data_IF_293902936758
#
_entry.id   IF_293902936758
#
_cell.length_a   1.000
_cell.length_b   1.000
_cell.length_c   1.000
_cell.angle_alpha   90.00
_cell.angle_beta   90.00
_cell.angle_gamma   90.00
#
_symmetry.space_group_name_H-M   'P 1'
#
loop_
_entity.id
_entity.type
_entity.pdbx_description
1 polymer ?
#
# COMPACT_ATOMS: atom_id res chain seq x y z
N UNK A 1 14.04 10.05 -3.56
CA UNK A 1 14.85 11.03 -2.58
C UNK A 1 14.73 11.03 -1.20
N UNK A 2 14.18 10.31 -0.73
CA UNK A 2 14.79 9.73 1.13
C UNK A 2 15.64 9.73 1.48
N UNK A 3 16.00 8.28 0.48
CA UNK A 3 17.55 7.75 0.36
C UNK A 3 18.98 8.08 -0.38
N UNK A 4 18.20 9.58 -0.58
CA UNK A 4 19.26 9.92 -1.69
C UNK A 4 20.66 10.17 -1.27
N UNK A 5 20.74 10.79 -0.41
CA UNK A 5 22.25 10.75 0.67
C UNK A 5 22.63 9.91 0.32
N UNK A 6 22.05 8.62 0.64
CA UNK A 6 22.95 7.28 1.19
C UNK A 6 23.49 6.81 -0.54
N UNK A 7 22.99 6.93 -1.20
CA UNK A 7 22.57 6.35 -2.63
C UNK A 7 23.62 7.51 -3.29
N UNK A 8 23.16 8.74 -3.57
CA UNK A 8 23.94 9.51 -3.99
C UNK A 8 25.32 9.86 -4.00
N UNK A 9 25.93 9.54 -2.76
CA UNK A 9 26.86 9.73 -2.31
C UNK A 9 28.28 8.77 -3.28
N UNK A 10 27.58 8.17 -4.51
CA UNK A 10 28.53 7.06 -5.64
C UNK A 10 28.80 7.11 -6.37
N UNK A 11 29.32 9.09 -6.26
CA UNK A 11 30.09 9.04 -7.70
C UNK A 11 31.52 8.13 -8.11
N UNK A 12 31.17 7.25 -9.15
CA UNK A 12 32.24 7.03 -9.27
C UNK A 12 32.88 8.05 -9.99
N UNK A 13 34.12 8.11 -9.15
CA UNK A 13 35.70 8.47 -9.76
C UNK A 13 35.87 8.11 -10.90
N UNK A 14 36.18 8.75 -11.83
CA UNK A 14 37.10 8.66 -12.98
C UNK A 14 38.39 8.77 -13.17
N UNK A 15 39.62 8.04 -12.76
CA UNK A 15 40.84 8.88 -12.40
C UNK A 15 41.40 8.57 -13.91
N UNK A 16 41.90 9.85 -14.77
CA UNK A 16 42.21 9.85 -15.54
C UNK A 16 43.80 10.28 -15.33
N UNK A 17 44.60 9.41 -15.82
CA UNK A 17 46.05 8.99 -15.60
C UNK A 17 46.65 9.16 -17.10
N UNK A 18 47.67 10.51 -17.25
CA UNK A 18 48.23 10.71 -18.66
C UNK A 18 49.62 10.13 -18.14
N UNK A 19 50.73 9.11 -18.73
CA UNK A 19 52.00 8.73 -18.42
C UNK A 19 52.56 10.04 -19.83
N UNK A 20 53.37 10.55 -18.64
CA UNK A 20 54.48 11.68 -19.73
C UNK A 20 56.04 11.05 -19.15
N UNK A 21 56.81 11.19 -20.40
CA UNK A 21 57.74 11.11 -20.15
C UNK A 21 58.81 11.56 -19.14
N UNK A 22 60.12 12.34 -19.52
CA UNK A 22 60.86 12.86 -18.64
C UNK A 22 61.25 14.28 -18.69
N UNK A 23 60.32 14.54 -19.63
CA UNK A 23 60.25 16.03 -20.79
C UNK A 23 58.86 16.38 -20.58
N UNK A 24 57.95 15.60 -19.81
CA UNK A 24 56.82 15.76 -19.71
C UNK A 24 55.97 15.85 -20.84
N UNK A 25 56.42 14.92 -22.10
CA UNK A 25 55.55 15.13 -22.99
C UNK A 25 54.95 13.13 -22.86
N UNK A 26 53.65 13.24 -23.53
CA UNK A 26 52.98 12.34 -23.36
C UNK A 26 53.02 11.21 -24.27
N UNK A 27 53.17 9.80 -23.62
CA UNK A 27 54.04 8.43 -24.17
C UNK A 27 53.18 8.25 -24.80
N UNK A 28 53.13 8.45 -26.30
CA UNK A 28 52.45 7.31 -27.59
C UNK A 28 52.15 5.73 -27.71
N UNK A 29 50.70 5.18 -26.94
CA UNK A 29 50.51 4.14 -26.70
C UNK A 29 50.09 4.24 -25.04
N UNK A 30 50.82 5.26 -24.39
CA UNK A 30 50.16 4.84 -23.21
C UNK A 30 49.16 5.99 -22.85
N UNK A 31 49.19 7.07 -23.57
CA UNK A 31 48.20 8.55 -23.16
C UNK A 31 47.55 8.17 -22.20
N UNK A 32 46.41 7.26 -22.36
CA UNK A 32 45.48 7.47 -21.10
C UNK A 32 44.93 5.99 -20.53
N UNK A 33 45.33 6.07 -19.35
CA UNK A 33 45.30 4.80 -18.35
C UNK A 33 43.60 5.51 -17.54
N UNK A 34 42.63 4.71 -18.24
CA UNK A 34 41.55 4.78 -17.23
C UNK A 34 41.32 3.71 -16.15
N UNK A 35 41.50 4.13 -14.89
CA UNK A 35 41.06 3.86 -13.97
C UNK A 35 40.03 3.76 -13.94
N UNK A 36 38.88 2.53 -13.86
CA UNK A 36 37.65 2.89 -13.13
C UNK A 36 37.86 1.84 -11.74
N UNK A 37 38.38 2.73 -10.46
CA UNK A 37 38.45 2.25 -9.27
C UNK A 37 37.16 2.31 -9.33
N UNK A 38 36.44 1.28 -9.14
CA UNK A 38 34.88 0.90 -8.34
C UNK A 38 35.02 0.94 -7.12
N UNK A 39 34.29 2.20 -6.66
CA UNK A 39 34.28 2.56 -5.15
C UNK A 39 33.28 1.23 -4.34
N UNK A 40 34.66 0.81 -3.74
CA UNK A 40 33.82 -0.51 -3.22
C UNK A 40 32.78 -0.09 -1.71
N UNK A 41 33.43 1.31 -1.60
CA UNK A 41 32.31 1.93 -0.10
C UNK A 41 31.37 2.73 -1.07
N UNK A 42 30.39 2.00 -1.60
CA UNK A 42 29.16 2.19 -1.54
C UNK A 42 28.43 2.12 -0.99
N UNK A 43 27.29 3.21 -0.48
CA UNK A 43 25.86 3.15 0.62
C UNK A 43 25.20 1.91 0.26
N UNK A 44 24.32 1.72 0.65
CA UNK A 44 23.59 0.85 -0.06
C UNK A 44 22.41 0.59 1.29
N UNK A 45 21.09 0.24 0.19
CA UNK A 45 19.88 0.11 1.00
C UNK A 45 19.44 -1.61 0.79
N UNK A 46 19.24 -2.26 1.95
CA UNK A 46 18.51 -3.67 1.82
C UNK A 46 16.95 -3.92 2.14
N UNK A 47 16.95 -4.30 0.94
CA UNK A 47 15.42 -4.06 1.49
C UNK A 47 15.01 -4.98 1.43
N UNK A 48 13.22 -5.44 1.88
CA UNK A 48 12.56 -6.39 2.15
C UNK A 48 11.92 -7.47 1.65
N UNK A 49 12.07 -6.53 -0.04
CA UNK A 49 11.57 -7.45 -1.14
C UNK A 49 12.22 -8.73 -0.69
N UNK A 50 11.61 -9.96 -1.32
CA UNK A 50 12.13 -11.49 -1.13
C UNK A 50 12.12 -11.38 -2.86
N UNK A 51 13.14 -11.63 -3.17
CA UNK A 51 13.41 -12.19 -5.10
C UNK A 51 12.32 -12.91 -5.50
N UNK A 52 12.34 -14.22 -4.98
CA UNK A 52 11.42 -14.93 -5.64
C UNK A 52 10.29 -14.89 -5.34
N UNK A 53 9.19 -14.20 -4.59
CA UNK A 53 8.09 -13.96 -4.46
C UNK A 53 7.64 -12.79 -5.15
N UNK A 54 8.80 -11.73 -5.06
CA UNK A 54 8.41 -10.71 -6.25
C UNK A 54 8.35 -11.45 -7.92
N UNK A 55 9.44 -12.39 -8.23
CA UNK A 55 9.25 -12.69 -9.68
C UNK A 55 7.83 -14.03 -9.28
N UNK A 56 7.51 -14.37 -8.61
CA UNK A 56 6.02 -15.24 -8.97
C UNK A 56 4.78 -14.37 -9.65
N UNK A 57 4.92 -12.80 -8.24
CA UNK A 57 3.69 -11.67 -8.30
C UNK A 57 4.03 -11.14 -9.59
N UNK A 58 5.38 -11.13 -10.68
CA UNK A 58 5.42 -10.33 -11.63
C UNK A 58 4.66 -11.27 -12.54
N UNK A 59 5.08 -12.30 -12.55
CA UNK A 59 4.88 -13.50 -13.75
C UNK A 59 3.31 -13.40 -13.69
N UNK A 60 2.83 -13.81 -12.54
CA UNK A 60 0.94 -13.91 -11.78
C UNK A 60 0.55 -12.69 -12.70
N UNK A 61 0.79 -11.59 -12.73
CA UNK A 61 0.38 -10.23 -12.97
C UNK A 61 0.19 -9.98 -14.11
N UNK A 62 1.58 -10.32 -14.99
CA UNK A 62 1.68 -10.18 -16.59
C UNK A 62 0.57 -11.30 -17.12
N UNK A 63 0.53 -12.35 -16.59
CA UNK A 63 -0.59 -13.16 -17.13
C UNK A 63 -2.07 -12.92 -17.00
N UNK A 64 -2.65 -12.31 -15.73
CA UNK A 64 -3.93 -11.96 -15.19
C UNK A 64 -4.11 -10.55 -15.18
N UNK A 65 -3.24 -9.36 -15.21
CA UNK A 65 -3.10 -8.01 -14.67
C UNK A 65 -3.00 -7.14 -15.38
N UNK A 66 -3.68 -6.67 -15.99
CA UNK A 66 -3.46 -5.17 -16.71
C UNK A 66 -3.33 -4.33 -16.27
N UNK A 67 -4.06 -3.76 -15.27
CA UNK A 67 -3.84 -2.82 -14.66
C UNK A 67 -4.48 -2.98 -12.98
N UNK A 68 -3.40 -2.68 -12.22
CA UNK A 68 -3.83 -2.72 -11.43
C UNK A 68 -2.14 -2.99 -9.96
N UNK A 69 -2.58 -3.28 -8.94
CA UNK A 69 -1.28 -3.32 -7.36
C UNK A 69 -1.45 -4.50 -7.15
N UNK A 70 -0.37 -5.36 -6.69
CA UNK A 70 -0.27 -6.59 -5.47
C UNK A 70 0.59 -5.86 -4.43
N UNK A 71 0.39 -6.07 -3.41
CA UNK A 71 1.29 -5.98 -2.02
C UNK A 71 1.29 -6.87 -1.26
N UNK A 72 2.26 -8.10 -0.96
CA UNK A 72 2.92 -9.06 -0.15
C UNK A 72 3.24 -8.67 0.92
N UNK A 73 2.86 -9.09 2.24
CA UNK A 73 3.45 -9.03 3.35
C UNK A 73 3.53 -9.76 4.94
N UNK A 74 4.30 -9.81 5.45
CA UNK A 74 4.75 -10.46 6.34
C UNK A 74 4.19 -10.00 7.84
N UNK A 75 2.75 -11.05 7.74
CA UNK A 75 2.16 -10.38 9.16
C UNK A 75 2.49 -9.88 10.41
N UNK A 76 3.94 -10.62 10.96
CA UNK A 76 4.32 -10.14 12.46
C UNK A 76 5.59 -8.90 12.00
N UNK A 77 6.43 -8.89 11.30
CA UNK A 77 7.66 -8.34 10.44
C UNK A 77 6.79 -6.77 10.20
N UNK A 78 5.62 -6.98 9.34
CA UNK A 78 5.55 -5.73 8.74
C UNK A 78 6.31 -5.92 7.28
N UNK A 79 7.31 -6.64 6.92
CA UNK A 79 8.08 -6.61 5.77
C UNK A 79 7.23 -6.51 4.72
N UNK A 80 7.32 -6.37 3.90
CA UNK A 80 7.04 -5.94 2.20
C UNK A 80 7.85 -6.73 1.15
N UNK A 81 7.08 -8.51 1.60
CA UNK A 81 7.89 -9.18 0.55
C UNK A 81 7.82 -9.07 -1.18
N UNK A 82 6.74 -9.01 -1.43
CA UNK A 82 6.56 -8.23 -3.06
C UNK A 82 5.92 -6.94 -2.94
N UNK A 83 5.90 -6.42 -3.51
CA UNK A 83 5.26 -4.91 -4.14
C UNK A 83 5.02 -4.83 -6.42
N UNK A 84 4.22 -5.18 -6.60
CA UNK A 84 3.91 -4.56 -7.85
C UNK A 84 2.83 -3.88 -8.60
N UNK A 85 2.77 -3.23 -9.39
CA UNK A 85 2.20 -1.94 -10.05
C UNK A 85 2.21 -2.54 -11.83
N UNK A 86 1.16 -2.28 -11.99
CA UNK A 86 0.82 -2.62 -13.82
C UNK A 86 0.02 -1.22 -14.52
N UNK A 87 0.27 -0.90 -15.62
CA UNK A 87 0.94 -1.70 -16.47
C UNK A 87 2.65 -1.25 -15.71
N UNK A 88 3.65 -1.75 -16.14
CA UNK A 88 4.83 -2.15 -15.82
C UNK A 88 5.59 -1.04 -16.63
N UNK A 89 6.99 -0.93 -16.52
CA UNK A 89 8.06 0.10 -17.36
C UNK A 89 8.89 -0.19 -17.29
N UNK A 90 9.87 -0.18 -18.51
CA UNK A 90 11.23 -0.31 -18.20
C UNK A 90 12.19 0.26 -17.81
N UNK A 91 12.74 0.69 -16.85
CA UNK A 91 13.56 1.65 -16.26
C UNK A 91 14.72 2.14 -16.92
N UNK A 92 15.14 1.56 -17.85
CA UNK A 92 16.20 1.81 -18.75
C UNK A 92 15.41 2.86 -20.11
N UNK A 93 14.06 3.01 -20.35
CA UNK A 93 13.01 3.73 -21.34
C UNK A 93 12.62 4.85 -20.84
N UNK A 94 13.27 5.18 -19.36
CA UNK A 94 12.21 6.15 -18.31
C UNK A 94 11.97 7.54 -19.26
N UNK A 95 13.00 8.27 -19.74
CA UNK A 95 12.78 9.94 -20.88
C UNK A 95 11.82 9.19 -21.81
N UNK A 96 11.63 8.21 -22.58
CA UNK A 96 10.76 8.03 -23.77
C UNK A 96 8.93 7.98 -22.78
N UNK A 97 9.10 7.72 -21.70
CA UNK A 97 7.67 7.16 -20.83
C UNK A 97 7.45 8.77 -19.82
N UNK A 98 8.51 9.40 -19.74
CA UNK A 98 8.23 10.50 -18.84
C UNK A 98 7.23 11.41 -19.90
N UNK A 99 7.32 11.23 -21.61
CA UNK A 99 7.11 11.98 -22.06
C UNK A 99 5.84 12.07 -22.84
N UNK A 100 5.10 10.68 -22.85
CA UNK A 100 3.86 10.26 -22.89
C UNK A 100 3.75 8.91 -22.24
N UNK A 101 3.37 9.11 -20.79
CA UNK A 101 2.80 7.75 -19.99
C UNK A 101 1.29 8.20 -19.73
N UNK A 102 0.61 7.65 -21.52
CA UNK A 102 -0.86 7.41 -21.31
C UNK A 102 -1.38 6.65 -20.79
N UNK A 103 -0.97 5.05 -20.74
CA UNK A 103 -1.05 4.53 -19.65
C UNK A 103 -1.00 4.73 -17.90
N UNK A 104 -0.33 5.51 -17.43
CA UNK A 104 0.00 5.56 -16.44
C UNK A 104 1.02 4.47 -15.51
N UNK A 105 2.02 4.26 -16.12
CA UNK A 105 3.00 2.89 -15.83
C UNK A 105 3.85 3.39 -14.77
N UNK A 106 4.52 4.87 -14.57
CA UNK A 106 5.06 5.47 -13.89
C UNK A 106 4.20 5.26 -12.47
N UNK A 107 3.16 5.07 -12.39
CA UNK A 107 2.35 5.49 -10.88
C UNK A 107 2.40 4.05 -10.33
N UNK A 108 2.82 3.99 -9.53
CA UNK A 108 2.47 3.20 -8.15
C UNK A 108 1.43 2.82 -8.11
N UNK A 109 0.67 1.90 -7.98
CA UNK A 109 -0.62 1.89 -7.90
C UNK A 109 -1.01 0.91 -6.60
N UNK A 110 0.02 0.29 -5.73
CA UNK A 110 0.24 -0.09 -4.48
C UNK A 110 -0.15 0.92 -3.60
N UNK A 111 0.24 2.19 -3.91
CA UNK A 111 0.46 3.78 -3.47
C UNK A 111 -0.85 4.72 -3.63
N UNK A 112 -1.49 4.31 -4.27
CA UNK A 112 -2.72 4.99 -5.22
C UNK A 112 -3.71 4.52 -4.58
N UNK A 113 -4.78 5.41 -3.63
CA UNK A 113 -6.12 5.24 -3.22
C UNK A 113 -6.80 5.56 -4.45
N UNK A 114 -8.03 4.11 -3.42
CA UNK A 114 -9.52 3.59 -4.35
C UNK A 114 -9.65 3.38 -3.50
N UNK A 115 -11.60 3.30 -3.73
CA UNK A 115 -12.56 2.45 -3.15
C UNK A 115 -12.54 1.25 -2.38
N UNK A 116 -12.10 1.09 -1.06
CA UNK A 116 -11.89 -0.62 -1.06
C UNK A 116 -13.13 -1.50 -1.05
N UNK A 117 -13.61 -0.92 -0.96
CA UNK A 117 -15.30 -1.71 -1.16
C UNK A 117 -15.02 -2.44 0.02
N UNK A 118 -15.80 -3.78 -0.12
CA UNK A 118 -16.17 -4.58 1.14
C UNK A 118 -15.30 -5.03 1.86
N UNK A 119 -13.71 -4.72 1.44
CA UNK A 119 -12.92 -5.04 2.51
C UNK A 119 -12.92 -3.76 3.79
N UNK A 120 -13.25 -3.05 3.80
CA UNK A 120 -13.86 -1.75 4.75
C UNK A 120 -14.52 -2.53 5.97
N UNK A 121 -15.15 -3.66 5.73
CA UNK A 121 -16.10 -4.23 6.65
C UNK A 121 -15.55 -4.69 8.02
N UNK A 122 -14.02 -5.02 7.43
CA UNK A 122 -13.02 -5.55 8.53
C UNK A 122 -12.74 -4.36 9.53
N UNK A 123 -12.83 -3.16 9.32
CA UNK A 123 -12.38 -2.62 9.97
C UNK A 123 -13.91 -2.43 10.77
N UNK A 124 -14.93 -2.24 10.08
CA UNK A 124 -16.90 -1.77 10.74
C UNK A 124 -16.95 -3.13 11.91
N UNK A 125 -16.43 -4.33 11.05
CA UNK A 125 -16.45 -5.21 12.41
C UNK A 125 -15.96 -5.62 13.50
N UNK A 126 -14.37 -5.05 13.59
CA UNK A 126 -13.51 -5.18 14.79
C UNK A 126 -13.93 -4.47 15.54
N UNK A 127 -14.62 -2.61 15.03
CA UNK A 127 -14.85 -1.50 15.79
C UNK A 127 -16.34 -1.86 16.78
N UNK A 128 -17.21 -2.42 15.91
CA UNK A 128 -18.51 -3.32 16.70
C UNK A 128 -18.24 -4.07 17.45
N UNK A 129 -17.48 -5.24 17.44
CA UNK A 129 -17.62 -6.21 18.52
C UNK A 129 -16.59 -5.62 19.39
N UNK A 130 -15.62 -4.39 19.50
CA UNK A 130 -14.76 -3.96 20.46
C UNK A 130 -14.99 -3.01 21.09
N UNK A 131 -16.07 -2.48 20.87
CA UNK A 131 -17.43 -1.66 21.17
C UNK A 131 -18.35 -2.41 21.81
N UNK A 132 -18.54 -3.52 21.62
CA UNK A 132 -19.50 -4.50 22.36
C UNK A 132 -21.13 -3.75 21.59
N UNK A 133 -21.42 -3.42 20.14
CA UNK A 133 -22.46 -3.14 19.73
C UNK A 133 -22.78 -4.21 18.90
N UNK A 134 -22.54 -5.01 18.94
CA UNK A 134 -22.79 -6.39 18.30
C UNK A 134 -22.26 -7.82 18.74
N UNK A 135 -22.44 -8.76 18.63
CA UNK A 135 -21.70 -10.11 19.00
C UNK A 135 -21.89 -11.01 17.65
N UNK A 136 -21.26 -11.92 17.64
CA UNK A 136 -21.08 -13.16 16.26
C UNK A 136 -22.19 -13.76 15.97
N UNK A 137 -22.80 -14.00 17.32
CA UNK A 137 -24.09 -14.51 17.23
C UNK A 137 -25.64 -14.07 16.87
N UNK A 138 -25.89 -12.44 17.35
CA UNK A 138 -26.50 -11.60 17.01
C UNK A 138 -27.42 -11.73 15.21
N UNK A 139 -28.83 -11.57 15.52
CA UNK A 139 -29.24 -11.68 14.38
C UNK A 139 -29.76 -10.88 13.89
N UNK A 140 -29.19 -10.82 12.38
CA UNK A 140 -30.00 -9.48 11.32
C UNK A 140 -30.84 -9.98 10.50
N UNK A 141 -31.89 -9.50 9.81
CA UNK A 141 -32.90 -9.88 8.76
C UNK A 141 -32.13 -9.32 7.68
N UNK A 142 -32.06 -9.89 6.38
CA UNK A 142 -31.68 -9.17 5.20
C UNK A 142 -32.61 -9.38 3.89
N UNK A 143 -33.13 -8.44 3.44
CA UNK A 143 -34.85 -8.19 2.52
C UNK A 143 -33.77 -8.22 1.10
N UNK A 144 -32.66 -7.92 1.04
CA UNK A 144 -32.03 -7.46 -0.19
C UNK A 144 -31.48 -5.92 -0.44
N UNK A 145 -31.91 -5.20 0.60
CA UNK A 145 -31.88 -3.92 0.40
C UNK A 145 -31.90 -3.16 2.32
N UNK A 146 -31.32 -2.24 2.35
CA UNK A 146 -31.15 -1.50 3.50
C UNK A 146 -32.11 -0.12 2.95
N UNK A 147 -33.04 0.18 3.55
CA UNK A 147 -33.99 1.53 2.85
C UNK A 147 -33.68 2.17 4.71
N UNK A 148 -33.46 3.40 3.96
CA UNK A 148 -33.20 4.51 4.79
C UNK A 148 -34.57 5.40 4.60
N UNK A 149 -35.32 5.92 3.32
CA UNK A 149 -36.34 6.40 3.27
C UNK A 149 -36.90 6.12 2.40
N UNK A 150 -37.88 6.72 1.47
CA UNK A 150 -38.46 6.13 0.31
C UNK A 150 -37.90 6.34 -0.89
N UNK A 151 -36.42 7.70 -1.01
CA UNK A 151 -36.12 7.82 -1.67
C UNK A 151 -34.29 7.34 -1.85
N UNK A 152 -34.18 6.80 -0.87
CA UNK A 152 -32.67 6.04 -0.29
C UNK A 152 -32.37 4.93 0.02
N UNK A 153 -32.30 4.14 -0.67
CA UNK A 153 -31.86 2.66 -0.37
C UNK A 153 -30.28 1.83 -0.99
N UNK A 154 -29.64 1.58 -0.40
CA UNK A 154 -28.72 0.74 -0.66
C UNK A 154 -29.12 -1.27 -0.95
N UNK A 155 -28.67 -1.59 -1.96
CA UNK A 155 -28.99 -2.94 -2.31
C UNK A 155 -27.90 -4.30 -1.69
N UNK A 156 -28.59 -4.97 -1.26
CA UNK A 156 -27.38 -6.04 -1.11
C UNK A 156 -26.46 -6.95 -2.50
N UNK A 157 -25.83 -7.46 -2.57
CA UNK A 157 -25.30 -8.45 -3.48
C UNK A 157 -26.16 -9.66 -4.04
N UNK A 158 -26.86 -10.30 -2.89
CA UNK A 158 -27.87 -10.85 -3.02
C UNK A 158 -29.27 -10.25 -3.21
N UNK A 159 -30.04 -9.74 -4.51
CA UNK A 159 -31.09 -9.28 -4.66
C UNK A 159 -32.41 -9.91 -3.81
N UNK A 160 -32.56 -10.96 -3.21
CA UNK A 160 -33.57 -11.69 -2.57
C UNK A 160 -33.38 -11.71 -1.31
N UNK A 161 -32.06 -11.10 -0.76
CA UNK A 161 -32.00 -11.09 0.67
C UNK A 161 -31.36 -12.45 1.12
N UNK A 162 -30.26 -12.10 2.15
CA UNK A 162 -30.04 -13.29 2.92
C UNK A 162 -31.02 -13.82 3.89
N UNK A 163 -31.96 -13.53 4.31
CA UNK A 163 -32.90 -13.86 5.51
C UNK A 163 -32.32 -13.34 6.56
N UNK A 164 -32.54 -13.93 7.73
CA UNK A 164 -32.48 -14.19 9.06
C UNK A 164 -30.69 -14.93 9.12
N UNK A 165 -30.10 -14.13 9.73
CA UNK A 165 -28.08 -14.55 9.40
C UNK A 165 -27.38 -14.07 10.50
N UNK A 166 -26.74 -14.35 11.40
CA UNK A 166 -25.94 -14.05 12.40
C UNK A 166 -25.10 -13.08 11.87
N UNK A 167 -24.23 -12.10 13.07
CA UNK A 167 -23.45 -11.10 12.47
C UNK A 167 -22.10 -11.56 12.03
N UNK A 168 -21.71 -13.04 12.50
CA UNK A 168 -20.52 -13.97 11.40
C UNK A 168 -20.61 -14.45 10.30
N UNK A 169 -22.09 -14.58 9.78
CA UNK A 169 -22.86 -15.28 8.68
C UNK A 169 -22.98 -13.98 7.93
N UNK A 170 -23.19 -12.82 8.06
CA UNK A 170 -23.46 -11.18 7.55
C UNK A 170 -22.00 -11.11 7.11
N UNK A 171 -21.08 -11.09 7.62
CA UNK A 171 -19.39 -10.61 7.70
C UNK A 171 -19.07 -11.85 6.56
N UNK A 172 -19.72 -13.07 6.72
CA UNK A 172 -18.49 -13.96 5.66
C UNK A 172 -19.56 -14.07 3.68
N UNK A 173 -20.68 -13.66 4.43
CA UNK A 173 -21.60 -13.33 3.28
C UNK A 173 -21.53 -11.88 2.51
N UNK A 174 -20.50 -11.30 3.09
CA UNK A 174 -20.20 -9.51 2.81
C UNK A 174 -21.93 -8.68 2.58
N UNK A 175 -22.70 -9.42 3.70
CA UNK A 175 -24.33 -8.69 3.63
C UNK A 175 -24.10 -7.24 3.93
N UNK A 176 -24.64 -6.70 2.83
CA UNK A 176 -24.69 -5.17 3.04
C UNK A 176 -25.69 -4.50 3.93
N UNK A 177 -27.08 -4.56 3.67
CA UNK A 177 -27.99 -4.49 5.52
C UNK A 177 -27.16 -4.43 6.68
N UNK A 178 -27.31 -5.71 6.86
CA UNK A 178 -26.94 -5.71 8.30
C UNK A 178 -24.92 -5.17 8.95
N UNK A 179 -24.13 -4.50 7.70
CA UNK A 179 -23.02 -3.76 7.87
C UNK A 179 -23.60 -2.24 7.90
N UNK A 180 -24.45 -1.73 7.11
CA UNK A 180 -25.31 -0.39 7.42
C UNK A 180 -25.80 -0.09 8.63
N UNK A 181 -26.26 -1.40 9.39
CA UNK A 181 -27.39 -1.48 10.36
C UNK A 181 -25.93 -1.16 11.57
N UNK A 182 -25.07 -2.45 11.68
CA UNK A 182 -23.97 -1.85 12.26
C UNK A 182 -23.31 -1.09 12.25
N UNK A 183 -22.91 -0.18 11.31
CA UNK A 183 -22.23 0.76 10.89
C UNK A 183 -22.95 2.35 11.75
N UNK A 184 -24.50 2.34 11.79
CA UNK A 184 -25.61 3.14 12.26
C UNK A 184 -25.28 3.22 13.83
N UNK A 185 -25.00 1.87 14.14
CA UNK A 185 -25.04 1.87 15.49
C UNK A 185 -23.74 2.48 15.89
N UNK A 186 -22.55 1.81 15.36
CA UNK A 186 -20.97 2.62 15.71
C UNK A 186 -21.31 4.38 15.12
N UNK A 187 -21.89 5.06 14.42
CA UNK A 187 -22.05 6.24 13.88
C UNK A 187 -20.71 6.42 13.34
N UNK A 188 -21.12 7.68 12.36
CA UNK A 188 -19.79 8.38 12.05
C UNK A 188 -18.32 8.31 13.24
N UNK A 189 -18.84 8.91 14.59
CA UNK A 189 -17.22 9.04 14.83
C UNK A 189 -16.70 7.92 15.56
N UNK A 190 -17.39 6.70 15.37
CA UNK A 190 -16.83 5.39 15.97
C UNK A 190 -16.21 4.83 14.67
N UNK A 191 -16.43 5.02 13.40
CA UNK A 191 -16.00 4.50 12.00
C UNK A 191 -14.76 5.70 11.74
N UNK A 192 -14.46 6.93 12.45
CA UNK A 192 -13.45 8.05 12.16
C UNK A 192 -12.65 7.69 13.07
N UNK A 193 -12.83 7.69 14.75
CA UNK A 193 -11.51 6.81 15.22
C UNK A 193 -11.16 5.56 15.31
N UNK A 194 -11.45 4.73 14.71
CA UNK A 194 -11.12 3.34 14.56
C UNK A 194 -10.48 3.38 13.05
N UNK A 195 -10.73 4.24 12.30
CA UNK A 195 -9.67 4.78 10.91
C UNK A 195 -8.69 5.16 11.85
N UNK A 196 -8.27 6.25 12.79
CA UNK A 196 -7.29 6.42 12.89
C UNK A 196 -6.70 5.80 14.01
N UNK A 197 -7.36 4.84 14.61
CA UNK A 197 -6.42 3.76 15.28
C UNK A 197 -6.15 2.66 14.32
N UNK A 198 -6.21 2.56 13.37
CA UNK A 198 -5.97 1.62 12.78
C UNK A 198 -4.63 2.14 11.78
N UNK A 199 -4.59 3.27 11.77
CA UNK A 199 -3.76 4.25 10.92
C UNK A 199 -3.95 4.14 9.62
N UNK A 200 -5.13 4.49 8.91
CA UNK A 200 -5.54 4.73 8.03
C UNK A 200 -5.96 6.21 7.21
N UNK A 201 -5.72 6.92 8.16
CA UNK A 201 -5.63 8.38 7.54
C UNK A 201 -4.39 8.69 8.08
N UNK A 202 -3.10 8.32 8.40
CA UNK A 202 -1.84 8.15 8.06
C UNK A 202 -1.19 8.81 6.69
N UNK A 203 -0.53 10.05 6.59
CA UNK A 203 -0.53 11.34 5.50
C UNK A 203 1.12 9.93 4.92
N UNK A 204 2.13 9.33 5.83
CA UNK A 204 3.10 8.74 5.70
C UNK A 204 2.91 7.02 5.84
N UNK A 205 2.41 6.48 5.11
CA UNK A 205 2.50 4.90 5.04
C UNK A 205 3.79 4.48 5.32
N UNK A 206 4.89 4.70 4.54
CA UNK A 206 6.40 4.11 4.41
C UNK A 206 7.70 5.03 5.65
N UNK A 207 7.03 5.88 6.04
CA UNK A 207 7.48 6.82 7.25
C UNK A 207 7.82 7.91 6.18
N UNK A 208 7.87 7.51 5.10
CA UNK A 208 8.29 9.47 4.22
C UNK A 208 6.61 9.84 3.22
N UNK A 209 6.77 10.68 3.01
CA UNK A 209 5.58 11.42 2.32
C UNK A 209 5.06 10.82 0.75
N UNK A 210 4.10 10.20 1.05
CA UNK A 210 3.79 9.71 -0.59
C UNK A 210 2.92 10.39 -1.30
N UNK A 211 3.51 11.11 -2.55
CA UNK A 211 3.06 12.13 -3.15
C UNK A 211 2.02 12.01 -4.25
N UNK A 212 1.82 10.20 -4.17
CA UNK A 212 0.59 9.62 -5.25
C UNK A 212 -0.50 9.36 -4.41
N UNK A 213 -0.33 9.57 -2.98
CA UNK A 213 -1.87 8.49 -2.67
C UNK A 213 -2.56 9.63 -1.72
N UNK A 214 -3.31 9.81 -2.25
CA UNK A 214 -4.61 10.93 -1.63
C UNK A 214 -5.57 9.72 -0.90
N UNK A 215 -5.22 9.01 0.47
CA UNK A 215 -5.70 8.15 1.20
C UNK A 215 -6.47 9.39 1.62
N UNK A 216 -7.85 9.19 2.34
CA UNK A 216 -9.28 9.81 2.81
C UNK A 216 -9.59 9.55 3.37
N UNK A 217 -10.12 9.73 4.72
CA UNK A 217 -11.88 9.11 5.44
C UNK A 217 -12.64 10.05 5.50
N UNK A 218 -13.64 10.69 4.88
CA UNK A 218 -14.42 12.08 4.81
C UNK A 218 -15.66 11.51 4.62
N UNK A 219 -16.34 11.38 5.94
CA UNK A 219 -17.95 10.38 5.99
C UNK A 219 -18.47 12.23 6.72
N UNK A 220 -19.82 12.41 5.78
CA UNK A 220 -20.58 12.96 5.83
C UNK A 220 -21.43 12.60 7.17
N UNK A 221 -22.31 13.71 7.57
CA UNK A 221 -22.90 13.50 8.96
C UNK A 221 -24.75 13.11 8.81
N UNK A 222 -24.98 12.30 7.44
CA UNK A 222 -26.06 11.83 7.11
C UNK A 222 -25.82 10.19 6.63
N UNK A 223 -27.11 9.14 7.64
CA UNK A 223 -27.10 7.86 7.45
C UNK A 223 -27.15 7.67 6.44
N UNK A 224 -27.36 7.82 5.55
CA UNK A 224 -26.72 7.15 3.98
C UNK A 224 -25.47 7.28 3.71
N UNK A 225 -24.63 8.21 4.13
CA UNK A 225 -23.05 8.81 3.75
C UNK A 225 -22.54 7.77 4.99
N UNK A 226 -22.53 7.19 6.13
CA UNK A 226 -22.60 6.57 7.15
C UNK A 226 -22.57 5.15 6.38
N UNK A 227 -23.89 4.83 5.87
CA UNK A 227 -24.25 3.39 5.39
C UNK A 227 -23.24 3.54 4.08
N UNK A 228 -23.08 3.89 3.29
CA UNK A 228 -21.92 3.78 1.92
C UNK A 228 -20.43 3.57 3.10
N UNK A 229 -20.20 4.45 3.75
CA UNK A 229 -18.62 4.65 4.00
C UNK A 229 -18.30 2.95 4.89
N UNK A 230 -19.05 2.29 5.81
CA UNK A 230 -19.41 0.96 6.10
C UNK A 230 -19.12 0.20 5.43
N UNK A 231 -19.62 0.42 3.84
CA UNK A 231 -19.34 -0.56 2.67
C UNK A 231 -18.28 -0.19 2.19
N UNK A 232 -16.94 0.76 2.46
CA UNK A 232 -16.05 0.81 1.76
C UNK A 232 -15.73 2.03 0.50
N UNK A 233 -17.41 2.43 0.49
CA UNK A 233 -17.24 3.01 -0.90
C UNK A 233 -17.22 5.04 -1.00
N UNK A 234 -18.34 5.56 -0.94
CA UNK A 234 -18.01 6.90 -0.91
C UNK A 234 -17.64 7.67 0.73
N UNK A 235 -16.68 8.26 0.36
CA UNK A 235 -16.14 8.91 1.71
C UNK A 235 -15.14 8.05 2.27
N UNK A 236 -15.05 6.90 1.35
CA UNK A 236 -13.11 6.37 1.74
C UNK A 236 -12.50 5.83 0.49
N UNK A 237 -11.30 6.35 0.72
CA UNK A 237 -10.12 6.18 -0.27
C UNK A 237 -8.95 5.44 0.35
N UNK A 238 -8.48 4.30 0.35
CA UNK A 238 -7.58 4.07 0.85
C UNK A 238 -6.34 3.04 -0.39
N UNK A 239 -5.20 3.48 0.31
CA UNK A 239 -4.00 2.37 -0.74
C UNK A 239 -3.90 0.96 -0.79
N UNK A 240 -3.88 0.07 -1.65
CA UNK A 240 -3.48 -1.25 -1.28
C UNK A 240 -2.83 -1.60 0.00
N UNK A 241 -1.78 -0.80 -0.08
CA UNK A 241 -0.72 -1.21 1.09
C UNK A 241 -1.58 -0.63 2.49
N UNK A 242 -2.26 -0.12 2.70
CA UNK A 242 -3.07 0.34 3.79
C UNK A 242 -4.26 -0.70 4.42
N UNK A 243 -4.54 -1.04 3.00
CA UNK A 243 -5.63 -2.45 3.19
C UNK A 243 -4.33 -3.81 3.66
N UNK A 244 -3.79 -4.16 2.87
CA UNK A 244 -2.98 -4.82 3.19
C UNK A 244 -2.45 -4.99 5.16
N UNK A 245 -2.05 -3.99 5.55
CA UNK A 245 -1.87 -3.57 6.68
C UNK A 245 -2.69 -3.77 7.52
N UNK A 246 -3.64 -2.96 6.91
CA UNK A 246 -5.47 -3.51 7.92
C UNK A 246 -5.46 -5.05 8.31
N UNK A 247 -5.19 -5.54 7.19
CA UNK A 247 -5.41 -7.20 7.27
C UNK A 247 -4.56 -8.05 8.31
N UNK A 248 -3.14 -7.30 8.16
CA UNK A 248 -1.96 -7.57 8.81
C UNK A 248 -2.26 -7.53 10.40
N UNK A 249 -2.74 -6.23 10.83
CA UNK A 249 -3.29 -6.22 12.06
C UNK A 249 -4.08 -6.53 12.72
N UNK A 250 -5.30 -6.90 12.14
CA UNK A 250 -6.01 -8.08 12.40
C UNK A 250 -5.62 -9.37 12.76
N UNK A 251 -5.01 -9.83 11.61
CA UNK A 251 -4.39 -11.28 12.07
C UNK A 251 -3.25 -11.19 12.63
N UNK A 252 -2.87 -10.14 13.08
CA UNK A 252 -1.52 -9.79 14.49
C UNK A 252 -2.46 -9.72 15.40
N UNK A 253 -3.54 -10.13 15.70
CA UNK A 253 -4.39 -9.79 17.09
C UNK A 253 -4.72 -8.05 17.48
N UNK A 254 -4.63 -7.59 16.46
CA UNK A 254 -4.85 -5.91 16.63
C UNK A 254 -3.84 -5.73 16.88
N UNK A 255 -2.87 -5.82 16.79
CA UNK A 255 -1.31 -5.40 16.94
C UNK A 255 -0.95 -4.73 15.45
N UNK A 256 -0.81 -3.01 16.10
CA UNK A 256 -0.25 -2.42 14.40
C UNK A 256 1.12 -2.47 14.97
N UNK A 257 2.21 -2.69 13.44
CA UNK A 257 2.72 -1.99 12.88
C UNK A 257 2.58 -1.51 11.90
N UNK A 258 4.00 -0.39 11.59
CA UNK A 258 4.09 0.27 9.96
C UNK A 258 4.78 -0.86 9.31
N UNK A 259 4.26 -0.64 8.05
CA UNK A 259 4.52 -1.50 6.87
C UNK A 259 6.16 -1.28 6.76
N UNK A 260 7.51 -2.73 6.42
CA UNK A 260 8.76 -1.86 6.60
C UNK A 260 9.66 -2.35 4.86
N UNK A 261 9.86 -1.47 3.93
CA UNK A 261 10.44 -1.67 2.96
C UNK A 261 11.84 -1.69 3.18
N UNK A 262 12.26 -1.18 3.73
CA UNK A 262 14.21 -0.75 4.15
C UNK A 262 14.48 -1.42 4.86
N UNK A 263 15.13 -2.76 5.01
CA UNK A 263 15.59 -3.38 6.75
C UNK A 263 16.83 -2.61 6.99
N UNK A 264 17.37 -2.34 6.40
CA UNK A 264 18.54 -1.37 7.08
C UNK A 264 19.25 -0.79 5.70
N UNK A 265 19.89 0.33 5.99
CA UNK A 265 21.45 1.04 5.27
C UNK A 265 22.99 0.49 5.25
N UNK A 266 23.83 0.28 4.66
CA UNK A 266 24.91 0.19 4.48
C UNK A 266 25.65 1.54 4.10
N UNK A 267 26.71 2.37 5.42
CA UNK A 267 27.49 3.00 5.08
C UNK A 267 28.53 3.06 3.90
N UNK A 268 29.14 3.97 3.87
CA UNK A 268 30.74 3.90 2.92
C UNK A 268 31.47 2.97 3.88
N UNK A 269 31.60 2.96 5.19
CA UNK A 269 32.44 2.27 6.25
C UNK A 269 32.34 1.08 6.06
N UNK A 270 30.84 0.30 5.49
CA UNK A 270 30.63 -0.73 5.72
C UNK A 270 29.53 -0.99 6.73
N UNK A 271 29.29 0.20 7.75
CA UNK A 271 28.34 -0.38 8.63
C UNK A 271 26.77 -0.24 8.46
N UNK A 272 26.23 -1.21 9.25
CA UNK A 272 24.85 -1.24 8.89
C UNK A 272 24.20 -0.05 10.47
N UNK A 273 23.00 0.27 9.74
CA UNK A 273 21.90 0.89 10.32
C UNK A 273 20.86 0.30 10.33
N UNK A 274 20.00 0.03 10.96
CA UNK A 274 18.79 -0.89 11.55
C UNK A 274 17.68 0.82 11.62
N UNK A 275 16.72 0.51 10.35
CA UNK A 275 15.57 1.88 10.13
C UNK A 275 14.60 1.89 11.09
#
# INVERSE_FOLDING_TARGET
KHYDNILRENTTSQELTSVLDARGIAIQGLMFKLRNEQDRHRGALVLTIDKRIQEIVEQAMNEQVKTGAVVVMDIKSREILALASRPAFNPYEIEAIVKDDKNGSLNNRALMAYHPGSIFKILVAAAALEEKLVSPEEQFNCEGSYIFNDEVSIPCLREKGHGKISFSQAFSLSCNPSFIETGLRLKRAGLLTYAERLHLTDEKILGYGNYQAKSYITIENADPAVGNACLGQEGVMLTPLQICNLVSTVADNGRYAPPVLVRYTIDREGNKQML
#
